data_IF_946063205037
#
_entry.id   IF_946063205037
#
_cell.length_a   1.000
_cell.length_b   1.000
_cell.length_c   1.000
_cell.angle_alpha   90.00
_cell.angle_beta   90.00
_cell.angle_gamma   90.00
#
_symmetry.space_group_name_H-M   'P 1'
#
loop_
_entity.id
_entity.type
_entity.pdbx_description
1 polymer ?
#
# COMPACT_ATOMS: atom_id res chain seq x y z
N UNK A 1 7.75 -20.47 -2.36
CA UNK A 1 8.30 -19.65 -3.30
C UNK A 1 9.95 -19.05 -3.71
N UNK A 2 10.61 -19.69 -3.63
CA UNK A 2 12.44 -18.45 -3.67
C UNK A 2 11.94 -17.66 -4.56
N UNK A 3 11.48 -16.91 -5.50
CA UNK A 3 11.30 -16.10 -6.29
C UNK A 3 10.25 -14.89 -6.09
N UNK A 4 9.69 -15.19 -4.64
CA UNK A 4 8.67 -13.84 -4.51
C UNK A 4 9.47 -12.50 -4.80
N UNK A 5 9.05 -11.65 -5.26
CA UNK A 5 9.26 -10.04 -5.45
C UNK A 5 8.71 -9.61 -3.80
N UNK A 6 9.62 -8.81 -2.95
CA UNK A 6 8.78 -8.55 -1.86
C UNK A 6 9.09 -6.83 -1.96
N UNK A 7 9.66 -6.06 -3.05
CA UNK A 7 9.62 -4.85 -2.83
C UNK A 7 8.71 -4.47 -4.17
N UNK A 8 7.46 -3.88 -3.89
CA UNK A 8 6.42 -3.64 -4.61
C UNK A 8 6.58 -1.95 -5.29
N UNK A 9 6.54 -1.79 -6.44
CA UNK A 9 6.51 -0.47 -6.84
C UNK A 9 4.47 0.01 -7.02
N UNK A 10 4.85 0.77 -6.19
CA UNK A 10 3.47 1.36 -5.40
C UNK A 10 2.97 2.37 -7.14
N UNK A 11 4.03 3.27 -7.15
CA UNK A 11 4.54 4.08 -8.56
C UNK A 11 5.91 4.85 -9.06
N UNK A 12 6.18 5.30 -9.55
CA UNK A 12 7.26 6.08 -10.00
C UNK A 12 8.57 6.33 -8.97
N UNK A 13 8.14 6.85 -7.78
CA UNK A 13 8.85 7.31 -6.62
C UNK A 13 8.10 6.67 -5.34
N UNK A 14 7.46 5.82 -4.97
CA UNK A 14 7.09 5.03 -3.67
C UNK A 14 7.20 3.70 -4.13
N UNK A 15 7.79 3.24 -3.00
CA UNK A 15 8.57 1.51 -2.92
C UNK A 15 7.44 1.07 -1.39
N UNK A 16 7.04 -0.11 -1.66
CA UNK A 16 6.23 -0.98 -0.73
C UNK A 16 7.32 -1.98 -0.47
N UNK A 17 6.71 -2.29 1.05
CA UNK A 17 7.98 -3.58 1.24
C UNK A 17 6.76 -4.87 1.39
N UNK A 18 7.03 -5.99 1.14
CA UNK A 18 6.13 -7.19 1.70
C UNK A 18 6.54 -8.24 2.61
N UNK A 19 5.85 -7.84 3.77
CA UNK A 19 6.00 -9.08 5.21
C UNK A 19 4.90 -9.46 5.87
N UNK A 20 4.48 -10.76 6.04
CA UNK A 20 3.16 -11.04 6.24
C UNK A 20 2.44 -12.01 5.17
N UNK A 21 1.37 -11.80 5.34
CA UNK A 21 0.37 -12.77 4.22
C UNK A 21 0.47 -11.94 3.09
N UNK A 22 1.23 -13.09 2.02
CA UNK A 22 1.52 -12.70 0.61
C UNK A 22 0.23 -12.11 0.09
N UNK A 23 -1.27 -12.67 0.20
CA UNK A 23 -2.44 -12.01 -0.13
C UNK A 23 -2.95 -10.43 0.29
N UNK A 24 -2.79 -10.34 1.65
CA UNK A 24 -2.95 -9.38 2.41
C UNK A 24 -2.01 -7.98 1.73
N UNK A 25 -0.81 -8.31 2.02
CA UNK A 25 0.29 -7.39 1.29
C UNK A 25 -0.05 -6.73 0.12
N UNK A 26 -0.06 -8.14 -1.18
CA UNK A 26 -0.30 -7.79 -2.37
C UNK A 26 -1.31 -6.64 -2.63
N UNK A 27 -2.66 -7.19 -2.13
CA UNK A 27 -4.03 -7.12 -1.99
C UNK A 27 -3.39 -5.20 -1.85
N UNK A 28 -3.39 -5.02 -0.62
CA UNK A 28 -3.41 -3.37 -0.29
C UNK A 28 -2.69 -2.48 -0.82
N UNK A 29 -1.46 -3.39 -1.11
CA UNK A 29 -0.18 -2.28 -2.53
C UNK A 29 -0.71 -1.78 -3.25
N UNK A 30 -1.70 -2.57 -3.84
CA UNK A 30 -2.38 -2.30 -5.23
C UNK A 30 -3.42 -1.56 -4.36
N UNK A 31 -4.25 -1.36 -3.60
CA UNK A 31 -5.25 -0.78 -3.39
C UNK A 31 -4.33 0.97 -2.90
N UNK A 32 -3.59 0.71 -2.26
CA UNK A 32 -2.66 1.73 -1.79
C UNK A 32 -2.12 2.84 -3.23
N UNK A 33 -1.91 1.92 -3.79
CA UNK A 33 -1.49 2.61 -5.46
C UNK A 33 -2.27 3.49 -6.14
N UNK A 34 -3.86 2.82 -6.24
CA UNK A 34 -4.75 3.60 -6.43
C UNK A 34 -5.57 4.70 -5.75
N UNK A 35 -5.19 4.59 -4.59
CA UNK A 35 -5.69 5.52 -3.91
C UNK A 35 -4.40 6.73 -4.13
N UNK A 36 -3.17 6.52 -4.12
CA UNK A 36 -2.15 7.69 -4.10
C UNK A 36 -2.57 8.35 -5.42
N UNK A 37 -2.87 7.64 -6.96
CA UNK A 37 -3.31 7.39 -7.86
C UNK A 37 -4.11 8.95 -8.04
N UNK A 38 -5.48 8.44 -7.12
CA UNK A 38 -6.66 9.31 -7.08
C UNK A 38 -5.93 10.27 -6.62
N UNK A 39 -5.64 10.63 -5.97
CA UNK A 39 -4.98 11.63 -5.27
C UNK A 39 -4.33 12.61 -5.98
N UNK A 40 -2.84 12.58 -6.51
CA UNK A 40 -2.43 13.15 -8.19
C UNK A 40 -3.99 13.52 -8.66
N UNK A 41 -4.59 12.76 -9.36
CA UNK A 41 -5.60 13.56 -9.75
C UNK A 41 -6.20 14.27 -9.67
N UNK A 42 -6.86 14.20 -8.75
CA UNK A 42 -7.53 15.64 -6.82
C UNK A 42 -6.83 16.46 -7.60
N UNK A 43 -5.56 16.83 -6.85
CA UNK A 43 -4.44 17.54 -6.36
C UNK A 43 -3.68 17.93 -7.13
N UNK A 44 -3.23 17.72 -8.25
CA UNK A 44 -2.13 17.86 -9.59
C UNK A 44 -0.79 17.99 -8.68
N UNK A 45 -1.18 16.97 -7.48
CA UNK A 45 0.59 17.00 -6.89
C UNK A 45 0.40 15.46 -6.03
N UNK A 46 1.69 15.25 -6.11
CA UNK A 46 2.27 13.90 -5.45
C UNK A 46 1.23 13.85 -4.06
N UNK A 47 1.81 12.55 -3.72
CA UNK A 47 1.22 11.97 -2.01
C UNK A 47 2.36 12.40 -1.75
N UNK A 48 2.62 12.55 -0.77
CA UNK A 48 3.48 12.89 0.59
C UNK A 48 3.55 11.20 0.83
N UNK A 49 4.62 10.65 1.50
CA UNK A 49 4.97 9.67 2.09
C UNK A 49 4.42 9.27 3.42
N UNK A 50 4.08 10.51 4.19
CA UNK A 50 3.80 10.50 5.24
C UNK A 50 2.06 10.65 5.36
N UNK A 51 1.70 11.01 4.28
CA UNK A 51 -0.27 10.46 3.91
C UNK A 51 -0.27 9.27 2.68
N UNK A 52 0.73 8.41 2.50
CA UNK A 52 0.56 7.39 1.56
C UNK A 52 0.68 6.62 3.04
N UNK A 53 1.10 6.61 3.78
CA UNK A 53 1.79 5.36 4.99
C UNK A 53 0.64 5.35 5.82
N UNK A 54 -0.11 6.98 6.41
CA UNK A 54 -1.39 6.80 7.44
C UNK A 54 -2.37 6.55 6.70
N UNK A 55 -2.70 6.87 5.13
CA UNK A 55 -3.97 5.93 4.60
C UNK A 55 -3.51 4.51 4.57
N UNK A 56 -2.46 3.85 4.62
CA UNK A 56 -2.28 2.43 4.30
C UNK A 56 -3.12 2.06 5.72
N UNK A 57 -2.21 3.05 6.86
CA UNK A 57 -2.59 2.19 8.23
C UNK A 57 -4.37 2.37 8.28
N UNK A 58 -4.35 3.63 8.22
CA UNK A 58 -6.27 3.53 8.15
C UNK A 58 -6.88 2.66 7.65
N UNK A 59 -6.25 1.96 6.09
CA UNK A 59 -7.20 1.18 6.08
C UNK A 59 -7.29 0.24 6.34
N UNK A 60 -6.13 -0.55 6.68
CA UNK A 60 -6.01 -1.80 7.82
C UNK A 60 -6.63 -1.95 9.21
N UNK A 61 -6.69 -0.44 9.92
CA UNK A 61 -6.97 -0.63 10.80
C UNK A 61 -8.63 -0.95 11.10
N UNK A 62 -9.09 -0.54 10.22
CA UNK A 62 -10.51 -1.07 9.76
C UNK A 62 -10.61 -2.82 9.90
N UNK A 63 -9.76 -3.16 9.73
CA UNK A 63 -9.76 -4.88 9.51
C UNK A 63 -9.15 -5.58 10.59
N UNK A 64 -8.87 -4.70 12.09
CA UNK A 64 -8.63 -4.98 13.07
C UNK A 64 -9.03 -6.30 13.98
N UNK A 65 -8.36 -7.39 14.04
CA UNK A 65 -8.81 -8.39 14.71
C UNK A 65 -9.33 -9.14 13.83
N UNK A 66 -9.77 -8.82 12.22
CA UNK A 66 -10.04 -10.40 11.40
C UNK A 66 -9.05 -10.74 10.57
N UNK A 67 -7.84 -11.16 11.30
CA UNK A 67 -6.96 -12.13 11.23
C UNK A 67 -6.09 -11.52 9.98
N UNK A 68 -5.67 -10.67 9.26
CA UNK A 68 -5.10 -10.01 8.07
C UNK A 68 -3.81 -9.24 8.62
N UNK A 69 -2.74 -10.08 8.07
CA UNK A 69 -0.98 -10.04 8.45
C UNK A 69 -0.28 -9.10 7.20
N UNK A 70 0.00 -7.85 7.70
CA UNK A 70 0.93 -6.94 7.07
C UNK A 70 1.63 -6.63 7.99
#
# INVERSE_FOLDING_TARGET
>A
SQSMKKIVEINDYLLGTLAGGAADCVYWDRVLAKQCRMYELRNRERISVAAASKLMSNMVYNYKGMGLSM
#
